data_IF_028846502836
#
_entry.id   IF_028846502836
#
_cell.length_a   1.000
_cell.length_b   1.000
_cell.length_c   1.000
_cell.angle_alpha   90.00
_cell.angle_beta   90.00
_cell.angle_gamma   90.00
#
_symmetry.space_group_name_H-M   'P 1'
#
loop_
_entity.id
_entity.type
_entity.pdbx_description
1 polymer ?
#
# COMPACT_ATOMS: atom_id res chain seq x y z
N UNK A 1 21.87 10.85 1.40
CA UNK A 1 21.88 9.28 1.21
C UNK A 1 21.34 8.48 0.05
N UNK A 2 22.27 8.41 -0.51
CA UNK A 2 21.41 7.24 -1.96
C UNK A 2 21.49 5.83 -1.87
N UNK A 3 22.15 5.09 -0.96
CA UNK A 3 21.62 4.28 -1.07
C UNK A 3 20.08 3.90 -0.26
N UNK A 4 19.50 4.70 0.61
CA UNK A 4 18.42 4.62 0.86
C UNK A 4 17.08 5.20 -0.03
N UNK A 5 17.99 6.26 -0.65
CA UNK A 5 16.76 6.60 -1.78
C UNK A 5 16.72 5.72 -2.45
N UNK A 6 17.71 5.04 -3.27
CA UNK A 6 17.71 3.72 -4.33
C UNK A 6 16.79 2.81 -3.20
N UNK A 7 16.60 2.28 -2.29
CA UNK A 7 15.85 1.78 -1.54
C UNK A 7 14.39 1.60 -1.61
N UNK A 8 14.32 3.27 -1.27
CA UNK A 8 13.00 2.99 -1.39
C UNK A 8 12.17 3.27 -2.78
N UNK A 9 12.97 3.51 -3.73
CA UNK A 9 12.72 3.94 -4.93
C UNK A 9 12.15 2.34 -5.64
N UNK A 10 13.33 1.13 -5.09
CA UNK A 10 12.75 -0.12 -5.47
C UNK A 10 11.92 -0.45 -4.64
N UNK A 11 11.69 -0.28 -3.47
CA UNK A 11 10.38 -0.45 -2.59
C UNK A 11 8.70 -0.01 -3.43
N UNK A 12 8.90 1.06 -3.71
CA UNK A 12 7.87 1.63 -4.64
C UNK A 12 7.27 1.02 -5.77
N UNK A 13 8.52 0.72 -6.79
CA UNK A 13 8.10 -0.20 -7.71
C UNK A 13 8.10 -1.65 -7.26
N UNK A 14 8.66 -2.01 -6.50
CA UNK A 14 7.97 -3.68 -6.25
C UNK A 14 6.82 -3.83 -5.68
N UNK A 15 6.30 -2.79 -4.53
CA UNK A 15 5.31 -3.05 -3.77
C UNK A 15 4.15 -2.29 -4.68
N UNK A 16 4.20 -1.18 -5.29
CA UNK A 16 3.52 -0.91 -6.64
C UNK A 16 3.07 -1.88 -7.07
N UNK A 17 3.86 -2.59 -8.02
CA UNK A 17 3.52 -3.77 -9.11
C UNK A 17 2.79 -4.83 -8.54
N UNK A 18 3.14 -5.10 -7.32
CA UNK A 18 2.78 -6.41 -6.42
C UNK A 18 1.07 -6.26 -6.66
N UNK A 19 1.09 -5.03 -5.77
CA UNK A 19 -0.53 -4.58 -5.49
C UNK A 19 -1.34 -4.34 -6.43
N UNK A 20 -0.74 -3.75 -7.69
CA UNK A 20 -1.54 -3.82 -8.88
C UNK A 20 -1.81 -4.82 -9.49
N UNK A 21 -0.70 -5.69 -9.33
CA UNK A 21 -1.07 -7.20 -10.32
C UNK A 21 -1.89 -8.06 -9.64
N UNK A 22 -2.07 -7.99 -8.16
CA UNK A 22 -3.03 -8.86 -7.33
C UNK A 22 -4.11 -8.90 -7.37
N UNK A 23 -4.17 -7.23 -6.77
CA UNK A 23 -5.67 -6.56 -6.45
C UNK A 23 -6.28 -6.11 -8.14
N UNK A 24 -5.80 -5.94 -8.89
CA UNK A 24 -6.41 -6.52 -10.30
C UNK A 24 -6.69 -7.65 -10.73
N UNK A 25 -6.04 -8.50 -10.12
CA UNK A 25 -6.48 -10.08 -10.17
C UNK A 25 -7.79 -10.41 -9.46
N UNK A 26 -7.68 -10.28 -8.21
CA UNK A 26 -8.95 -10.28 -7.16
C UNK A 26 -10.13 -9.71 -7.57
N UNK A 27 -10.06 -8.34 -8.50
CA UNK A 27 -11.53 -7.72 -8.95
C UNK A 27 -11.84 -8.19 -10.52
N UNK A 28 -10.95 -8.97 -11.01
CA UNK A 28 -10.75 -9.94 -12.30
C UNK A 28 -12.05 -11.27 -11.99
N UNK A 29 -11.33 -11.68 -11.36
CA UNK A 29 -11.65 -13.34 -11.10
C UNK A 29 -13.19 -13.62 -10.54
N UNK A 30 -13.62 -14.49 -10.95
CA UNK A 30 -15.18 -14.57 -10.01
C UNK A 30 -14.72 -14.82 -8.20
N UNK A 31 -13.48 -15.48 -8.45
CA UNK A 31 -14.09 -15.68 -6.58
C UNK A 31 -12.57 -14.76 -6.12
N UNK A 32 -11.91 -13.88 -6.81
CA UNK A 32 -11.12 -12.94 -6.62
C UNK A 32 -11.22 -12.57 -5.20
N UNK A 33 -12.44 -12.44 -4.75
CA UNK A 33 -12.60 -11.74 -3.27
C UNK A 33 -12.60 -13.03 -1.98
N UNK A 34 -12.37 -13.95 -2.20
CA UNK A 34 -11.94 -15.10 -1.52
C UNK A 34 -10.54 -15.09 -1.48
N UNK A 35 -9.92 -14.95 -2.30
CA UNK A 35 -8.21 -15.05 -2.43
C UNK A 35 -8.00 -13.25 -1.83
N UNK A 36 -8.50 -12.47 -2.08
CA UNK A 36 -8.64 -11.31 -1.10
C UNK A 36 -8.11 -11.51 0.43
N UNK A 37 -8.95 -11.86 0.94
CA UNK A 37 -9.51 -12.41 2.14
C UNK A 37 -8.18 -13.11 2.24
N UNK A 38 -7.08 -14.39 1.70
CA UNK A 38 -6.01 -14.92 2.16
C UNK A 38 -5.12 -13.77 2.16
N UNK A 39 -5.20 -12.87 1.53
CA UNK A 39 -3.95 -11.51 1.43
C UNK A 39 -3.96 -10.61 2.48
N UNK A 40 -5.30 -9.72 1.87
CA UNK A 40 -5.56 -8.60 3.26
C UNK A 40 -5.63 -9.07 4.97
N UNK A 41 -4.76 -9.47 5.44
CA UNK A 41 -5.01 -10.18 6.58
C UNK A 41 -5.60 -9.16 7.98
N UNK A 42 -4.78 -7.84 7.70
CA UNK A 42 -4.96 -6.90 8.17
C UNK A 42 -6.51 -7.02 8.46
N UNK A 43 -7.63 -7.01 7.87
CA UNK A 43 -8.53 -7.03 7.67
C UNK A 43 -8.90 -7.90 8.95
N UNK A 44 -10.34 -7.67 9.98
CA UNK A 44 -10.98 -8.84 10.51
C UNK A 44 -11.56 -10.30 9.57
N UNK A 45 -11.58 -11.03 10.25
CA UNK A 45 -12.24 -12.41 9.21
C UNK A 45 -13.99 -11.96 8.98
N UNK A 46 -14.46 -11.11 9.60
CA UNK A 46 -16.23 -11.11 9.39
C UNK A 46 -16.03 -9.75 8.55
N UNK A 47 -15.70 -9.46 7.71
CA UNK A 47 -15.59 -8.19 7.05
C UNK A 47 -16.73 -8.87 5.91
N UNK A 48 -17.76 -7.89 5.15
CA UNK A 48 -18.39 -8.04 4.57
C UNK A 48 -17.56 -8.09 3.02
N UNK A 49 -17.76 -9.15 2.21
CA UNK A 49 -17.23 -8.90 0.75
C UNK A 49 -17.48 -7.30 0.00
N UNK A 50 -18.16 -6.85 0.27
CA UNK A 50 -18.59 -5.27 -0.06
C UNK A 50 -17.12 -4.46 0.70
N UNK A 51 -16.85 -4.73 1.91
CA UNK A 51 -15.74 -4.00 2.83
C UNK A 51 -14.41 -4.59 2.15
N UNK A 52 -13.98 -6.28 1.95
CA UNK A 52 -12.70 -6.47 1.33
C UNK A 52 -12.54 -6.34 -0.15
N UNK A 53 -14.10 -5.76 -1.20
CA UNK A 53 -13.72 -4.70 -2.16
C UNK A 53 -13.43 -3.75 -2.33
N UNK A 54 -13.36 -2.78 -1.11
CA UNK A 54 -13.04 -1.68 -0.87
C UNK A 54 -11.77 -1.81 -0.83
N UNK A 55 -11.18 -2.59 0.15
CA UNK A 55 -9.76 -2.59 1.11
C UNK A 55 -9.06 -3.06 -0.95
N UNK A 56 -9.37 -3.92 -1.98
CA UNK A 56 -8.80 -4.56 -2.86
C UNK A 56 -8.36 -3.17 -3.85
N UNK A 57 -9.75 -2.35 -3.56
CA UNK A 57 -9.76 -1.37 -4.76
C UNK A 57 -8.76 -0.06 -3.86
N UNK A 58 -8.78 -0.04 -2.68
CA UNK A 58 -7.71 0.89 -2.50
C UNK A 58 -6.40 0.75 -2.51
N UNK A 59 -6.13 -0.43 -2.28
CA UNK A 59 -4.77 -0.92 -2.56
C UNK A 59 -4.16 -1.03 -4.12
N UNK A 60 -5.16 -1.39 -4.80
CA UNK A 60 -5.06 -1.07 -6.56
C UNK A 60 -4.56 0.45 -6.30
N UNK A 61 -5.35 1.47 -6.36
CA UNK A 61 -5.02 2.77 -6.15
C UNK A 61 -3.86 3.16 -5.77
N UNK A 62 -3.27 2.51 -4.49
CA UNK A 62 -2.26 2.98 -3.70
C UNK A 62 -1.33 2.23 -4.50
N UNK A 63 -1.58 0.87 -4.96
CA UNK A 63 -0.56 0.60 -5.92
C UNK A 63 -0.09 1.26 -6.84
N UNK A 64 -0.61 1.74 -8.07
CA UNK A 64 -0.69 2.77 -8.68
C UNK A 64 -0.14 4.01 -8.41
N UNK A 65 -0.22 4.44 -7.66
CA UNK A 65 0.64 5.77 -7.03
C UNK A 65 1.71 5.49 -6.31
N UNK A 66 2.26 4.43 -5.72
CA UNK A 66 3.52 3.65 -5.68
C UNK A 66 4.57 3.30 -6.60
N UNK A 67 3.46 2.61 -7.71
CA UNK A 67 4.29 2.53 -8.71
C UNK A 67 5.09 3.77 -9.88
N UNK A 68 3.54 4.34 -10.02
CA UNK A 68 3.84 5.53 -10.86
C UNK A 68 5.33 6.52 -10.47
N UNK A 69 5.00 7.15 -8.85
CA UNK A 69 5.99 7.37 -8.40
C UNK A 69 7.54 6.77 -8.66
N UNK A 70 7.83 5.68 -7.90
CA UNK A 70 9.14 5.08 -8.40
C UNK A 70 9.47 4.92 -9.89
N UNK A 71 8.05 4.91 -10.91
CA UNK A 71 8.94 4.62 -12.05
C UNK A 71 9.27 6.44 -12.72
N UNK A 72 8.66 6.97 -12.28
CA UNK A 72 9.06 8.13 -12.90
C UNK A 72 10.63 8.54 -12.27
N UNK A 73 10.82 8.23 -11.10
CA UNK A 73 12.16 8.62 -10.65
C UNK A 73 13.02 8.10 -11.06
N UNK A 74 12.67 6.53 -11.78
CA UNK A 74 13.91 5.89 -12.76
C UNK A 74 14.24 6.66 -13.76
N UNK A 75 12.94 6.91 -14.73
CA UNK A 75 12.89 8.12 -15.61
C UNK A 75 13.57 9.11 -16.01
N UNK A 76 13.02 9.95 -14.56
CA UNK A 76 13.64 11.54 -14.48
C UNK A 76 14.41 11.59 -13.78
N UNK A 77 15.37 10.28 -13.63
CA UNK A 77 16.77 9.91 -12.63
C UNK A 77 17.25 11.27 -11.59
N UNK A 78 16.11 11.45 -10.78
CA UNK A 78 15.95 12.25 -9.91
C UNK A 78 14.59 11.31 -8.38
N UNK A 79 14.95 11.38 -7.41
CA UNK A 79 13.90 11.12 -6.31
C UNK A 79 13.07 12.62 -6.19
N UNK A 80 11.57 12.47 -6.40
CA UNK A 80 11.36 13.85 -5.97
C UNK A 80 10.61 13.02 -4.13
N UNK A 81 11.56 13.92 -3.42
CA UNK A 81 11.25 13.25 -1.95
C UNK A 81 9.66 13.47 -1.45
N UNK A 82 9.49 14.89 -2.02
CA UNK A 82 7.92 15.40 -2.16
C UNK A 82 6.88 14.46 -2.02
N UNK A 83 6.95 14.08 -3.49
CA UNK A 83 6.12 12.99 -3.62
C UNK A 83 6.26 11.79 -2.81
N UNK A 84 7.38 11.43 -2.75
CA UNK A 84 7.39 10.06 -1.91
C UNK A 84 6.69 10.29 -0.52
N UNK A 85 6.89 11.37 0.05
CA UNK A 85 6.72 11.81 1.19
C UNK A 85 5.00 11.92 1.39
N UNK A 86 4.70 12.59 0.48
CA UNK A 86 3.00 13.05 0.26
C UNK A 86 2.67 10.93 0.05
N UNK A 87 3.06 10.10 -0.80
CA UNK A 87 2.68 9.11 -0.86
C UNK A 87 2.47 8.14 0.07
N UNK A 88 3.28 8.26 0.60
CA UNK A 88 3.89 7.36 2.24
C UNK A 88 2.89 7.98 3.47
N UNK A 89 2.89 9.74 3.64
CA UNK A 89 1.60 9.86 4.20
C UNK A 89 0.35 9.62 4.22
N UNK A 90 0.00 9.70 2.92
CA UNK A 90 -1.39 9.19 2.25
C UNK A 90 -1.92 7.51 2.90
N UNK A 91 -0.77 6.82 2.22
CA UNK A 91 -0.81 5.46 2.44
C UNK A 91 -1.07 5.34 4.26
N UNK A 92 -0.44 6.25 5.22
CA UNK A 92 0.01 6.12 6.56
C UNK A 92 -1.80 6.44 6.78
N UNK A 93 -1.96 8.07 6.58
CA UNK A 93 -3.67 7.92 6.85
C UNK A 93 -4.23 7.04 6.33
N UNK A 94 -4.58 6.39 5.30
CA UNK A 94 -5.46 5.24 5.03
C UNK A 94 -5.43 4.28 6.39
N UNK A 95 -4.24 3.98 6.53
CA UNK A 95 -4.00 2.69 7.58
C UNK A 95 -4.28 2.95 8.67
N UNK A 96 -4.36 4.63 9.17
CA UNK A 96 -5.03 5.17 10.73
C UNK A 96 -6.00 4.96 10.12
N UNK A 97 -6.88 5.78 9.40
CA UNK A 97 -8.65 5.51 8.60
C UNK A 97 -8.76 4.34 9.33
N UNK A 98 -8.61 2.98 8.31
CA UNK A 98 -9.17 1.75 8.52
C UNK A 98 -8.72 0.95 9.75
N UNK A 99 -7.85 1.68 10.67
CA UNK A 99 -7.81 1.04 11.81
C UNK A 99 -8.31 1.56 13.35
N UNK A 100 -9.36 2.92 12.86
CA UNK A 100 -10.40 3.09 13.45
C UNK A 100 -11.38 2.86 13.15
N UNK A 101 -11.60 2.52 11.79
CA UNK A 101 -12.85 1.72 11.49
C UNK A 101 -13.20 0.82 11.72
N UNK A 102 -12.03 -0.08 12.18
CA UNK A 102 -12.34 -1.57 12.17
C UNK A 102 -11.74 -1.86 13.72
N UNK A 103 -10.98 -1.05 14.13
CA UNK A 103 -10.40 -1.89 15.50
C UNK A 103 -10.19 -3.28 15.81
N UNK A 104 -9.07 -3.71 14.70
CA UNK A 104 -8.71 -4.76 15.07
C UNK A 104 -7.19 -4.72 14.93
N UNK A 105 -6.79 -5.59 16.05
CA UNK A 105 -5.30 -5.46 15.92
C UNK A 105 -4.35 -5.91 15.18
N UNK A 106 -4.64 -6.65 14.18
CA UNK A 106 -3.86 -6.64 12.87
C UNK A 106 -3.86 -5.42 12.15
N UNK A 107 -4.78 -5.09 11.87
CA UNK A 107 -5.19 -3.80 11.20
C UNK A 107 -3.77 -2.60 11.97
N UNK A 108 -4.13 -2.53 13.30
CA UNK A 108 -2.90 -1.80 14.11
C UNK A 108 -1.33 -2.06 13.74
N UNK A 109 -1.27 -3.28 13.49
CA UNK A 109 -0.18 -3.82 12.81
C UNK A 109 0.19 -3.05 11.58
N UNK A 110 -0.39 -3.64 10.52
CA UNK A 110 -0.48 -2.32 9.13
C UNK A 110 -0.24 -0.68 9.79
N UNK A 111 -1.04 -0.25 10.55
CA UNK A 111 -0.89 0.87 10.54
C UNK A 111 1.20 1.41 11.50
N UNK A 112 1.32 0.37 12.38
CA UNK A 112 2.74 0.60 12.51
C UNK A 112 3.71 0.36 11.75
N UNK A 113 3.44 -0.79 11.20
CA UNK A 113 4.74 -0.75 10.31
C UNK A 113 5.03 0.31 9.07
N UNK A 114 3.09 0.92 8.63
CA UNK A 114 3.47 1.76 7.74
C UNK A 114 3.90 3.20 8.23
N UNK A 115 3.56 3.53 9.48
CA UNK A 115 4.14 4.37 10.51
C UNK A 115 5.75 4.45 10.44
N UNK A 116 5.91 3.00 10.76
CA UNK A 116 7.79 2.74 10.70
C UNK A 116 8.42 2.56 9.33
N UNK A 117 8.26 2.35 8.19
CA UNK A 117 8.26 2.65 6.99
C UNK A 117 8.16 4.30 6.47
N UNK A 118 7.32 5.06 6.91
CA UNK A 118 7.47 6.60 6.86
C UNK A 118 8.58 7.55 7.65
N UNK A 119 8.61 6.68 9.00
CA UNK A 119 9.96 8.02 9.75
C UNK A 119 11.22 7.28 9.09
N UNK A 120 11.27 5.96 9.09
CA UNK A 120 13.17 5.72 8.52
C UNK A 120 13.12 6.47 6.87
N UNK A 121 11.93 6.84 6.35
CA UNK A 121 12.43 7.71 5.29
C UNK A 121 12.68 9.29 5.72
N UNK A 122 12.19 9.45 6.51
CA UNK A 122 12.19 11.03 7.10
C UNK A 122 13.75 11.57 7.73
N UNK A 123 14.10 9.85 7.79
CA UNK A 123 15.77 9.49 8.74
C UNK A 123 16.95 9.79 7.94
#
# INVERSE_FOLDING_TARGET
MEWKLELYRAFFVAFGAMEILTNARYLIKKDGINAARKQHQELPKNVTDLQMKRKVICMFLFGGLFLVNGLVSYYARGVNELAYMVALSLFGLYAWMESMYYKYWKTFGFLALTVVVAILFYM
#
